data_IF_880668596559
#
_entry.id   IF_880668596559
#
_cell.length_a   1.000
_cell.length_b   1.000
_cell.length_c   1.000
_cell.angle_alpha   90.00
_cell.angle_beta   90.00
_cell.angle_gamma   90.00
#
_symmetry.space_group_name_H-M   'P 1'
#
loop_
_entity.id
_entity.type
_entity.pdbx_description
1 polymer ?
#
# COMPACT_ATOMS: atom_id res chain seq x y z
N UNK A 1 42.03 42.36 6.40
CA UNK A 1 42.20 41.48 5.19
C UNK A 1 41.67 40.41 4.91
N UNK A 2 40.50 40.44 4.74
CA UNK A 2 39.76 38.72 4.90
C UNK A 2 39.07 38.14 3.79
N UNK A 3 39.33 37.55 2.72
CA UNK A 3 38.67 36.86 1.40
C UNK A 3 39.48 35.41 1.83
N UNK A 4 38.74 34.36 2.21
CA UNK A 4 38.45 33.12 2.11
C UNK A 4 37.74 32.55 1.35
N UNK A 5 37.98 32.29 -0.24
CA UNK A 5 37.02 32.14 -1.26
C UNK A 5 36.36 30.65 -0.73
N UNK A 6 35.04 30.60 -0.83
CA UNK A 6 34.65 28.82 -0.37
C UNK A 6 34.77 28.41 -1.75
N UNK A 7 34.88 26.71 -1.43
CA UNK A 7 35.24 25.62 -2.78
C UNK A 7 33.61 25.17 -3.04
N UNK A 8 32.96 25.40 -4.43
CA UNK A 8 32.17 25.12 -5.07
C UNK A 8 31.72 23.76 -4.46
N UNK A 9 29.82 23.77 -4.30
CA UNK A 9 28.89 22.63 -3.52
C UNK A 9 29.58 20.95 -4.56
N UNK A 10 29.45 20.64 -4.31
CA UNK A 10 29.70 18.88 -4.89
C UNK A 10 28.20 18.82 -6.07
N UNK A 11 28.38 18.30 -7.08
CA UNK A 11 27.66 17.89 -8.00
C UNK A 11 26.06 17.48 -7.44
N UNK A 12 25.17 17.67 -6.94
CA UNK A 12 23.86 17.13 -6.50
C UNK A 12 22.97 15.66 -7.34
N UNK A 13 23.44 15.03 -7.63
CA UNK A 13 23.14 14.03 -8.34
C UNK A 13 21.95 13.40 -7.29
N UNK A 14 20.89 14.35 -7.95
CA UNK A 14 19.08 13.69 -6.90
C UNK A 14 18.48 13.24 -8.03
N UNK A 15 19.16 12.39 -8.58
CA UNK A 15 18.90 11.24 -9.52
C UNK A 15 17.70 10.34 -8.28
N UNK A 16 16.21 10.82 -8.80
CA UNK A 16 15.13 9.71 -8.03
C UNK A 16 15.41 8.59 -9.04
N UNK A 17 15.72 6.99 -8.67
CA UNK A 17 15.02 6.36 -10.11
C UNK A 17 13.47 6.94 -10.31
N UNK A 18 13.27 7.02 -11.82
CA UNK A 18 11.98 6.26 -11.59
C UNK A 18 11.51 4.89 -11.37
N UNK A 19 10.82 5.29 -9.89
CA UNK A 19 10.32 4.06 -9.48
C UNK A 19 10.01 3.19 -10.96
N UNK A 20 10.46 1.92 -10.89
CA UNK A 20 10.22 0.65 -11.78
C UNK A 20 8.83 0.03 -10.82
N UNK A 21 7.32 0.32 -11.47
CA UNK A 21 6.28 0.13 -10.88
C UNK A 21 5.99 -1.11 -10.58
N UNK A 22 6.31 -2.49 -10.99
CA UNK A 22 6.22 -3.57 -10.20
C UNK A 22 7.39 -4.11 -9.52
N UNK A 23 8.64 -3.86 -9.34
CA UNK A 23 10.12 -3.60 -7.99
C UNK A 23 9.14 -3.29 -7.01
N UNK A 24 8.66 -1.72 -7.44
CA UNK A 24 8.02 -0.60 -6.05
C UNK A 24 7.26 -1.02 -5.78
N UNK A 25 5.89 -2.18 -5.92
CA UNK A 25 4.98 -2.39 -4.40
C UNK A 25 5.59 -3.49 -4.15
N UNK A 26 5.92 -4.35 -3.90
CA UNK A 26 6.51 -5.28 -2.78
C UNK A 26 7.31 -4.73 -1.89
N UNK A 27 8.51 -3.74 -2.23
CA UNK A 27 9.11 -3.63 -1.51
C UNK A 27 8.74 -2.38 -0.25
N UNK A 28 7.26 -1.47 -0.52
CA UNK A 28 6.73 -0.69 0.48
C UNK A 28 5.67 -1.69 1.03
N UNK A 29 5.32 -2.79 0.80
CA UNK A 29 4.51 -3.59 1.81
C UNK A 29 5.50 -4.21 2.81
N UNK A 30 6.53 -4.42 2.28
CA UNK A 30 7.33 -5.67 3.28
C UNK A 30 8.22 -4.47 4.35
N UNK A 31 8.27 -3.04 3.37
CA UNK A 31 8.58 -1.92 4.45
C UNK A 31 7.40 -1.98 6.08
N UNK A 32 6.04 -1.46 5.22
CA UNK A 32 4.96 -1.69 6.63
C UNK A 32 5.15 -3.23 7.44
N UNK A 33 5.70 -4.41 6.87
CA UNK A 33 5.70 -5.35 7.45
C UNK A 33 6.63 -5.56 8.94
N UNK A 34 7.65 -5.05 8.37
CA UNK A 34 9.00 -4.92 9.28
C UNK A 34 8.70 -3.86 9.83
N UNK A 35 7.93 -2.51 9.56
CA UNK A 35 7.63 -1.46 10.78
C UNK A 35 6.90 -2.64 11.96
N UNK A 36 5.60 -3.03 11.69
CA UNK A 36 5.04 -3.82 12.53
C UNK A 36 5.68 -4.66 13.21
N UNK A 37 6.23 -5.65 12.66
CA UNK A 37 6.89 -6.73 13.44
C UNK A 37 7.95 -5.90 14.99
N UNK A 38 8.93 -4.12 14.59
CA UNK A 38 9.34 -3.74 15.49
C UNK A 38 8.50 -3.03 16.31
N UNK A 39 6.99 -2.70 16.09
CA UNK A 39 6.09 -2.10 17.04
C UNK A 39 4.91 -3.52 17.70
N UNK A 40 5.32 -4.41 17.48
CA UNK A 40 4.58 -5.76 18.15
C UNK A 40 2.96 -5.61 17.56
N UNK A 41 2.79 -4.95 15.89
CA UNK A 41 1.79 -5.00 15.91
C UNK A 41 0.90 -6.21 14.78
N UNK A 42 0.24 -6.69 15.02
CA UNK A 42 -0.74 -7.71 14.64
C UNK A 42 -1.32 -7.29 13.15
N UNK A 43 -1.95 -6.51 12.82
CA UNK A 43 -2.08 -5.99 11.87
C UNK A 43 -2.48 -4.40 11.69
N UNK A 44 -2.45 -4.20 10.65
CA UNK A 44 -2.81 -2.64 10.16
C UNK A 44 -4.10 -2.89 8.93
N UNK A 45 -4.56 -1.42 9.37
CA UNK A 45 -6.15 -1.43 8.22
C UNK A 45 -6.13 -0.16 7.52
N UNK A 46 -5.53 -0.02 6.70
CA UNK A 46 -5.53 0.79 5.49
C UNK A 46 -6.76 1.22 4.46
N UNK A 47 -7.56 2.33 4.90
CA UNK A 47 -8.78 2.71 3.52
C UNK A 47 -8.41 4.25 2.72
N UNK A 48 -7.22 4.71 2.74
CA UNK A 48 -6.89 6.01 2.21
C UNK A 48 -6.77 5.42 0.25
N UNK A 49 -7.25 5.35 -0.52
CA UNK A 49 -6.62 5.22 -1.55
C UNK A 49 -5.56 5.43 -2.43
N UNK A 50 -4.69 6.41 -2.00
CA UNK A 50 -3.89 7.14 -2.74
C UNK A 50 -2.52 6.28 -1.81
N UNK A 51 -3.07 5.46 -0.47
CA UNK A 51 -1.86 4.72 0.47
C UNK A 51 -2.30 3.10 0.17
N UNK A 52 -3.18 2.84 -0.45
CA UNK A 52 -4.02 1.51 -1.32
C UNK A 52 -2.79 1.04 -2.43
N UNK A 53 -3.21 2.41 -3.34
CA UNK A 53 -1.80 2.65 -4.18
C UNK A 53 -0.51 2.57 -4.38
N UNK A 54 -0.13 3.04 -3.49
CA UNK A 54 0.90 3.01 -3.22
C UNK A 54 2.10 1.65 -2.90
N UNK A 55 0.81 1.05 -1.65
CA UNK A 55 1.34 -0.07 -1.20
C UNK A 55 1.49 -1.29 -2.59
N UNK A 56 0.28 -1.04 -3.05
CA UNK A 56 -0.25 -2.64 -4.18
C UNK A 56 0.08 -2.05 -5.55
N UNK A 57 0.16 -0.51 -6.11
CA UNK A 57 0.27 -0.37 -7.37
C UNK A 57 -1.07 -0.47 -7.88
N UNK A 58 -2.28 -0.91 -7.16
CA UNK A 58 -3.66 -0.55 -7.57
C UNK A 58 -4.28 0.40 -7.54
N UNK A 59 -4.70 1.49 -8.19
CA UNK A 59 -5.66 2.73 -8.14
C UNK A 59 -7.01 2.36 -8.37
N UNK A 60 -7.69 3.19 -7.70
CA UNK A 60 -9.28 3.47 -7.74
C UNK A 60 -9.66 4.21 -6.93
N UNK A 61 -10.89 4.81 -7.10
CA UNK A 61 -11.48 6.48 -6.35
C UNK A 61 -13.14 5.37 -6.05
N UNK A 62 -13.17 4.55 -4.88
CA UNK A 62 -13.97 3.72 -4.19
C UNK A 62 -15.41 5.08 -4.12
N UNK A 63 -15.32 6.16 -4.11
CA UNK A 63 -16.53 7.01 -3.38
C UNK A 63 -16.48 6.63 -2.22
N UNK A 64 -17.59 6.40 -2.12
CA UNK A 64 -18.44 6.10 -0.43
C UNK A 64 -18.27 4.76 -0.44
N UNK A 65 -17.71 3.97 -1.51
CA UNK A 65 -18.41 2.35 -1.14
C UNK A 65 -16.90 1.87 -0.38
N UNK A 66 -16.76 0.57 0.07
CA UNK A 66 -15.67 0.71 1.07
C UNK A 66 -14.56 -0.17 0.35
N UNK A 67 -13.18 0.53 0.62
CA UNK A 67 -12.11 -0.15 0.05
C UNK A 67 -11.18 -0.09 0.94
N UNK A 68 -10.42 -1.29 1.33
CA UNK A 68 -9.45 -1.50 2.77
C UNK A 68 -8.51 -2.47 1.87
N UNK A 69 -7.07 -2.03 2.49
CA UNK A 69 -6.37 -3.06 2.81
C UNK A 69 -5.65 -3.52 4.12
N UNK A 70 -6.01 -4.97 4.33
CA UNK A 70 -5.89 -5.40 6.22
C UNK A 70 -4.24 -6.05 5.95
N UNK A 71 -3.40 -5.86 6.51
CA UNK A 71 -1.58 -5.90 6.19
C UNK A 71 -1.67 -6.65 7.58
N UNK A 72 -1.21 -8.02 7.19
CA UNK A 72 -0.80 -9.08 8.88
C UNK A 72 0.73 -9.73 8.44
N UNK A 73 1.05 -9.91 9.55
CA UNK A 73 2.46 -10.15 9.45
C UNK A 73 2.95 -11.82 8.12
N UNK A 74 1.60 -12.25 7.87
CA UNK A 74 1.63 -13.29 6.71
C UNK A 74 1.58 -13.13 5.38
N UNK A 75 0.65 -11.86 5.45
CA UNK A 75 -0.20 -11.24 3.98
C UNK A 75 -0.71 -10.49 4.40
N UNK A 76 -1.44 -9.56 3.16
CA UNK A 76 -2.55 -8.75 3.08
C UNK A 76 -3.49 -9.22 1.84
N UNK A 77 -4.71 -8.88 2.30
CA UNK A 77 -5.84 -8.62 1.53
C UNK A 77 -6.61 -6.99 1.40
N UNK A 78 -6.70 -6.92 -0.39
CA UNK A 78 -7.23 -6.14 -0.76
C UNK A 78 -8.63 -6.33 -0.74
N UNK A 79 -9.83 -5.26 -0.49
CA UNK A 79 -11.28 -5.52 0.01
C UNK A 79 -11.51 -4.21 -0.74
N UNK A 80 -12.26 -4.97 -2.27
CA UNK A 80 -12.86 -3.68 -3.05
C UNK A 80 -14.23 -3.87 -3.70
N UNK A 81 -14.67 -3.06 -3.83
CA UNK A 81 -16.64 -3.34 -4.48
C UNK A 81 -16.19 -4.26 -5.83
N UNK A 82 -16.96 -4.89 -6.42
CA UNK A 82 -17.00 -5.97 -7.49
C UNK A 82 -16.81 -5.22 -8.92
N UNK A 83 -16.93 -3.99 -9.31
CA UNK A 83 -16.48 -3.15 -9.91
C UNK A 83 -14.61 -3.29 -10.42
N UNK A 84 -14.31 -2.60 -9.49
CA UNK A 84 -12.99 -2.58 -9.46
C UNK A 84 -12.54 -4.27 -9.02
N UNK A 85 -12.81 -5.27 -8.55
CA UNK A 85 -12.00 -6.48 -8.54
C UNK A 85 -11.57 -7.29 -9.51
N UNK A 86 -11.60 -6.98 -10.23
CA UNK A 86 -11.07 -7.54 -11.66
C UNK A 86 -9.29 -6.71 -12.48
N UNK A 87 -9.67 -5.44 -12.26
CA UNK A 87 -8.77 -4.34 -12.17
C UNK A 87 -7.57 -4.57 -10.62
N UNK A 88 -8.39 -4.75 -9.51
CA UNK A 88 -7.32 -5.01 -8.56
C UNK A 88 -6.29 -6.06 -8.40
N UNK A 89 -6.95 -7.63 -8.83
CA UNK A 89 -6.60 -8.51 -9.34
C UNK A 89 -4.58 -8.76 -10.59
N UNK A 90 -5.19 -7.75 -11.13
CA UNK A 90 -4.37 -7.29 -12.36
C UNK A 90 -2.72 -6.62 -12.17
N UNK A 91 -3.43 -5.72 -11.05
CA UNK A 91 -2.68 -4.87 -10.41
C UNK A 91 -2.06 -5.08 -9.03
N UNK A 92 -2.56 -5.26 -8.14
CA UNK A 92 -2.32 -5.79 -6.41
C UNK A 92 -1.74 -6.80 -6.57
N UNK A 93 -0.63 -7.18 -7.54
CA UNK A 93 -0.12 -8.80 -7.52
C UNK A 93 0.71 -9.42 -6.19
N UNK A 94 0.72 -8.36 -5.26
CA UNK A 94 1.50 -8.76 -3.54
C UNK A 94 0.33 -8.64 -2.32
N UNK A 95 -1.07 -8.54 -3.02
CA UNK A 95 -2.21 -8.68 -2.05
C UNK A 95 -2.89 -9.42 -2.58
N UNK A 96 -4.02 -10.28 -1.62
CA UNK A 96 -5.07 -11.54 -1.55
C UNK A 96 -6.24 -10.28 -2.19
N UNK A 97 -6.85 -10.91 -3.51
CA UNK A 97 -8.05 -9.13 -3.71
C UNK A 97 -9.63 -10.08 -3.19
N UNK A 98 -10.23 -9.99 -2.54
CA UNK A 98 -11.58 -9.84 -2.91
C UNK A 98 -12.58 -9.05 -2.86
N UNK A 99 -13.56 -9.22 -3.22
CA UNK A 99 -14.65 -8.40 -4.18
C UNK A 99 -15.94 -8.39 -3.09
N UNK A 100 -16.72 -7.58 -3.56
CA UNK A 100 -18.36 -7.31 -2.83
C UNK A 100 -19.02 -6.46 -3.38
N UNK A 101 -20.26 -6.79 -3.47
CA UNK A 101 -21.63 -6.45 -4.42
C UNK A 101 -22.59 -5.50 -3.35
N UNK A 102 -22.65 -4.37 -4.35
CA UNK A 102 -23.97 -3.57 -3.49
C UNK A 102 -25.07 -4.36 -2.95
N UNK A 103 -24.90 -3.97 -1.45
CA UNK A 103 -26.21 -5.33 -1.00
C UNK A 103 -25.66 -5.83 -0.16
N UNK A 104 -24.55 -6.21 -0.11
CA UNK A 104 -23.79 -7.10 1.02
C UNK A 104 -22.93 -6.40 1.93
N UNK A 105 -22.79 -6.64 3.29
CA UNK A 105 -21.73 -6.10 4.29
C UNK A 105 -20.30 -6.48 3.76
N UNK A 106 -19.68 -5.59 3.37
CA UNK A 106 -18.28 -5.60 3.18
C UNK A 106 -17.65 -5.37 4.24
N UNK A 107 -17.50 -5.57 5.84
CA UNK A 107 -17.26 -5.59 6.84
C UNK A 107 -17.01 -7.40 6.82
N UNK A 108 -17.88 -7.66 6.72
CA UNK A 108 -17.79 -9.43 6.40
C UNK A 108 -16.18 -10.14 6.15
N UNK A 109 -15.83 -9.09 5.17
CA UNK A 109 -14.76 -9.40 4.36
C UNK A 109 -13.13 -8.71 5.13
N UNK A 110 -13.64 -7.89 5.80
CA UNK A 110 -12.47 -7.26 6.89
C UNK A 110 -12.30 -7.78 7.87
N UNK A 111 -13.42 -8.46 8.65
CA UNK A 111 -13.50 -9.52 9.71
C UNK A 111 -13.11 -10.41 9.58
N UNK A 112 -13.04 -11.43 8.24
CA UNK A 112 -12.26 -12.59 8.01
C UNK A 112 -10.60 -11.94 7.51
N UNK A 113 -10.48 -11.50 6.78
CA UNK A 113 -9.40 -10.43 6.82
C UNK A 113 -8.05 -10.57 7.91
N UNK A 114 -8.76 -9.96 9.26
CA UNK A 114 -8.17 -9.85 10.28
C UNK A 114 -8.72 -10.65 11.30
N UNK A 115 -8.96 -12.09 11.27
CA UNK A 115 -9.39 -13.29 12.04
C UNK A 115 -8.38 -13.43 12.64
N UNK A 116 -8.59 -13.73 13.43
CA UNK A 116 -7.40 -14.69 14.96
C UNK A 116 -6.83 -13.33 15.46
N UNK A 117 -6.61 -12.43 15.26
CA UNK A 117 -6.05 -11.22 16.24
C UNK A 117 -6.80 -11.23 17.46
#
# INVERSE_FOLDING_TARGET
MWSRSRPPPPPTESASPALNRSVAARAPLDEVRRWMANRHLDAVYITRPVSIAYLTGFHADPHERLMALAVRHDGATLIVPALEGQSAAEHASNAAVVAWRDGEDPYELVDRALAGL
#
